data_IF_590930471274
#
_entry.id   IF_590930471274
#
_cell.length_a   1.000
_cell.length_b   1.000
_cell.length_c   1.000
_cell.angle_alpha   90.00
_cell.angle_beta   90.00
_cell.angle_gamma   90.00
#
_symmetry.space_group_name_H-M   'P 1'
#
loop_
_entity.id
_entity.type
_entity.pdbx_description
1 polymer ?
#
# COMPACT_ATOMS: atom_id res chain seq x y z
N UNK A 1 -17.80 -8.94 8.53
CA UNK A 1 -17.96 -9.09 7.25
C UNK A 1 -16.99 -7.15 6.61
N UNK A 2 -15.81 -7.48 6.83
CA UNK A 2 -15.39 -6.03 6.44
C UNK A 2 -15.35 -5.37 5.07
N UNK A 3 -15.64 -4.28 4.85
CA UNK A 3 -15.92 -3.62 3.41
C UNK A 3 -15.43 -4.03 3.05
N UNK A 4 -15.80 -4.61 1.47
CA UNK A 4 -14.66 -4.88 0.02
C UNK A 4 -14.65 -3.56 -0.35
N UNK A 5 -13.22 -2.88 -0.22
CA UNK A 5 -12.31 -2.15 -1.15
C UNK A 5 -12.81 -1.87 -2.71
N UNK A 6 -13.30 -2.29 -3.50
CA UNK A 6 -13.32 -2.24 -4.47
C UNK A 6 -12.47 -0.61 -4.95
N UNK A 7 -11.31 -0.61 -5.44
CA UNK A 7 -10.88 0.50 -5.83
C UNK A 7 -10.74 0.82 -6.92
N UNK A 8 -11.35 1.26 -7.73
CA UNK A 8 -11.52 1.70 -9.22
C UNK A 8 -10.49 3.22 -9.96
N UNK A 9 -10.02 4.10 -8.69
CA UNK A 9 -10.08 5.11 -8.48
C UNK A 9 -8.26 5.81 -8.45
N UNK A 10 -7.81 4.69 -8.75
CA UNK A 10 -6.03 4.33 -8.16
C UNK A 10 -5.65 3.39 -8.31
N UNK A 11 -4.36 3.53 -9.25
CA UNK A 11 -3.22 2.47 -9.23
C UNK A 11 -2.05 2.55 -8.70
N UNK A 12 -1.31 1.45 -8.33
CA UNK A 12 0.13 1.35 -7.75
C UNK A 12 1.04 1.28 -8.41
N UNK A 13 2.16 2.29 -8.06
CA UNK A 13 3.39 2.07 -8.58
C UNK A 13 4.14 1.65 -7.56
N UNK A 14 5.25 0.64 -8.00
CA UNK A 14 5.63 0.04 -7.29
C UNK A 14 7.11 0.62 -7.56
N UNK A 15 8.46 0.73 -6.18
CA UNK A 15 8.85 1.15 -6.02
C UNK A 15 9.97 0.30 -5.20
N UNK A 16 11.50 1.33 -4.49
CA UNK A 16 11.94 0.99 -3.58
C UNK A 16 13.03 1.66 -3.06
N UNK A 17 13.15 2.19 -1.29
CA UNK A 17 14.01 3.21 -0.72
C UNK A 17 15.58 2.16 -1.19
N UNK A 18 16.15 3.64 -0.75
CA UNK A 18 18.23 3.64 -0.66
C UNK A 18 18.42 1.96 0.08
N UNK A 19 17.20 1.91 1.15
CA UNK A 19 17.60 0.56 1.88
C UNK A 19 17.04 -0.76 1.58
N UNK A 20 16.47 -0.69 0.10
CA UNK A 20 15.81 -1.75 -0.32
C UNK A 20 14.19 -2.23 -0.08
N UNK A 21 13.53 -1.32 0.94
CA UNK A 21 12.28 -1.36 1.50
C UNK A 21 10.98 -1.16 0.27
N UNK A 22 10.61 -2.12 -0.01
CA UNK A 22 9.10 -1.52 -1.07
C UNK A 22 8.59 -0.70 -0.74
N UNK A 23 8.23 0.39 -1.63
CA UNK A 23 7.54 1.56 -1.65
C UNK A 23 6.42 1.32 -2.90
N UNK A 24 5.04 1.71 -1.89
CA UNK A 24 3.77 2.01 -2.61
C UNK A 24 3.30 2.91 -3.30
N UNK A 25 3.41 3.56 -4.58
CA UNK A 25 3.28 5.10 -4.71
C UNK A 25 1.66 4.81 -4.98
N UNK A 26 0.52 5.54 -4.80
CA UNK A 26 -0.75 5.32 -4.95
C UNK A 26 -1.20 6.69 -6.11
N UNK A 27 -1.54 6.56 -7.38
CA UNK A 27 -2.15 7.26 -8.24
C UNK A 27 -2.80 7.37 -8.81
N UNK A 28 -3.94 7.77 -8.78
CA UNK A 28 -4.94 8.71 -9.38
C UNK A 28 -5.30 8.13 -11.18
N UNK A 29 -5.97 7.07 -11.15
CA UNK A 29 -6.29 7.48 -12.32
C UNK A 29 -7.08 8.09 -13.70
N UNK A 30 -7.49 8.76 -12.76
CA UNK A 30 -7.97 10.05 -13.70
C UNK A 30 -7.56 11.51 -12.76
N UNK A 31 -6.82 11.97 -12.37
CA UNK A 31 -6.23 13.39 -11.91
C UNK A 31 -7.69 14.43 -11.51
N UNK A 32 -8.77 14.67 -12.79
CA UNK A 32 -9.78 15.44 -12.93
C UNK A 32 -10.67 14.64 -12.07
N UNK A 33 -10.86 13.98 -11.30
CA UNK A 33 -12.30 13.32 -10.39
C UNK A 33 -11.64 13.80 -9.15
N UNK A 34 -12.64 13.69 -8.55
CA UNK A 34 -12.69 14.06 -7.27
C UNK A 34 -11.80 12.95 -6.17
N UNK A 35 -11.78 11.70 -6.72
CA UNK A 35 -10.65 10.84 -6.17
C UNK A 35 -9.41 11.54 -6.16
N UNK A 36 -8.98 12.60 -6.63
CA UNK A 36 -7.56 12.55 -6.96
C UNK A 36 -7.36 13.52 -5.99
N UNK A 37 -8.29 14.30 -5.57
CA UNK A 37 -7.93 15.45 -3.99
C UNK A 37 -7.38 14.65 -3.26
N UNK A 38 -6.22 15.60 -2.86
CA UNK A 38 -5.09 15.07 -1.83
C UNK A 38 -5.97 14.58 -0.66
N UNK A 39 -6.64 14.70 -0.35
CA UNK A 39 -8.07 14.06 1.06
C UNK A 39 -8.22 13.02 0.47
N UNK A 40 -8.99 12.74 -0.51
CA UNK A 40 -9.47 11.22 -0.81
C UNK A 40 -7.89 10.26 -0.99
N UNK A 41 -6.84 10.92 -1.73
CA UNK A 41 -5.55 9.83 -1.89
C UNK A 41 -5.46 10.01 -0.06
N UNK A 42 -5.21 10.70 0.64
CA UNK A 42 -5.21 10.35 2.11
C UNK A 42 -5.71 9.89 2.97
N UNK A 43 -7.23 9.44 2.85
CA UNK A 43 -8.06 8.60 3.09
C UNK A 43 -7.56 7.09 2.82
N UNK A 44 -7.78 6.85 1.43
CA UNK A 44 -7.46 6.10 0.90
C UNK A 44 -5.72 4.85 1.56
N UNK A 45 -4.97 6.01 1.76
CA UNK A 45 -3.34 5.11 2.25
C UNK A 45 -4.00 5.03 3.53
N UNK A 46 -4.46 6.06 4.44
CA UNK A 46 -4.52 5.01 5.48
C UNK A 46 -5.23 3.71 5.93
N UNK A 47 -6.19 3.96 4.77
CA UNK A 47 -7.32 2.56 4.83
C UNK A 47 -6.86 1.26 4.57
N UNK A 48 -5.75 1.18 3.30
CA UNK A 48 -4.97 0.57 2.36
C UNK A 48 -3.92 0.35 4.03
N UNK A 49 -3.42 1.29 4.58
CA UNK A 49 -2.27 0.68 6.02
C UNK A 49 -2.79 0.17 6.40
N UNK A 50 -4.26 -0.02 6.87
CA UNK A 50 -4.43 -0.59 8.25
C UNK A 50 -5.31 -2.01 7.37
N UNK A 51 -5.48 -2.22 6.53
CA UNK A 51 -5.68 -2.96 6.04
C UNK A 51 -4.13 -3.99 5.79
N UNK A 52 -3.17 -3.76 5.27
CA UNK A 52 -2.01 -4.16 5.46
C UNK A 52 -0.98 -4.82 6.63
N UNK A 53 -1.53 -3.48 7.72
CA UNK A 53 -1.08 -3.95 9.17
C UNK A 53 -1.57 -5.22 9.80
N UNK A 54 -3.23 -5.18 10.00
CA UNK A 54 -4.05 -6.55 9.98
C UNK A 54 -3.48 -7.58 9.08
N UNK A 55 -3.56 -7.76 7.82
CA UNK A 55 -2.68 -8.47 7.22
C UNK A 55 -0.99 -9.27 7.55
N UNK A 56 -0.41 -8.03 7.81
CA UNK A 56 0.95 -8.63 8.01
C UNK A 56 1.14 -9.38 9.71
N UNK A 57 0.32 -8.74 11.11
CA UNK A 57 0.22 -9.48 11.55
C UNK A 57 -0.29 -10.96 11.56
N UNK A 58 -1.25 -10.82 10.85
CA UNK A 58 -1.90 -12.60 9.98
C UNK A 58 -0.96 -13.45 9.76
N UNK A 59 -0.24 -13.14 9.38
CA UNK A 59 1.16 -13.66 8.63
C UNK A 59 2.34 -13.60 9.50
N UNK A 60 2.72 -12.90 10.82
CA UNK A 60 3.37 -13.10 11.93
C UNK A 60 4.28 -12.30 11.31
N UNK A 61 4.33 -11.57 10.25
CA UNK A 61 5.56 -10.34 9.53
C UNK A 61 6.22 -9.37 10.80
N UNK A 62 7.30 -9.25 10.47
CA UNK A 62 8.55 -8.18 11.17
C UNK A 62 8.24 -6.72 10.61
N UNK A 63 8.05 -6.24 9.50
CA UNK A 63 7.80 -5.15 9.02
C UNK A 63 6.88 -4.43 9.47
N UNK A 64 7.27 -3.07 9.47
CA UNK A 64 6.43 -1.91 9.70
C UNK A 64 5.84 -1.28 8.45
N UNK A 65 4.48 -1.03 8.36
CA UNK A 65 3.92 -0.25 7.53
C UNK A 65 3.82 1.29 7.80
N UNK A 66 4.22 2.06 7.08
CA UNK A 66 4.95 3.59 6.82
C UNK A 66 4.04 4.38 5.53
N UNK A 67 2.75 4.82 6.50
CA UNK A 67 1.69 5.84 5.20
C UNK A 67 2.42 7.23 5.49
N UNK A 68 2.55 7.56 4.05
CA UNK A 68 2.94 9.03 3.71
C UNK A 68 2.09 9.63 2.57
N UNK A 69 1.26 9.94 3.61
CA UNK A 69 -0.64 10.31 2.33
C UNK A 69 0.29 11.78 1.92
N UNK A 70 1.41 12.42 2.33
CA UNK A 70 1.65 14.00 1.55
C UNK A 70 1.83 13.50 0.44
N UNK A 71 2.94 12.34 0.24
CA UNK A 71 3.45 12.11 -0.78
C UNK A 71 2.76 11.19 -2.08
N UNK A 72 1.92 10.65 -1.33
CA UNK A 72 0.75 9.84 -1.96
C UNK A 72 1.57 8.11 -2.22
N UNK A 73 2.12 7.67 -0.48
CA UNK A 73 2.79 6.73 -1.01
C UNK A 73 2.88 6.05 0.51
N UNK A 74 3.03 4.65 0.58
CA UNK A 74 3.15 3.35 1.45
C UNK A 74 4.29 3.00 1.55
N UNK A 75 5.29 2.84 2.44
CA UNK A 75 6.40 2.30 2.61
C UNK A 75 6.55 0.90 3.48
N UNK A 76 6.55 -0.18 3.15
CA UNK A 76 7.06 -1.48 3.52
C UNK A 76 8.64 -1.29 4.29
N UNK A 77 8.42 -0.89 5.66
CA UNK A 77 9.86 -1.06 5.96
C UNK A 77 10.40 -2.31 7.04
N UNK A 78 11.01 -3.35 5.65
CA UNK A 78 11.34 -4.70 6.71
C UNK A 78 12.00 -4.33 7.47
N UNK A 79 11.96 -5.17 8.25
CA UNK A 79 13.12 -5.72 9.73
C UNK A 79 14.50 -6.15 9.20
N UNK A 80 14.24 -6.98 7.99
CA UNK A 80 15.76 -7.73 7.60
C UNK A 80 15.53 -7.80 6.42
N UNK A 81 16.65 -7.84 5.49
CA UNK A 81 16.70 -8.30 4.02
C UNK A 81 16.36 -9.66 3.99
N UNK A 82 15.95 -10.57 4.80
CA UNK A 82 15.38 -11.89 4.27
C UNK A 82 13.96 -11.58 4.57
N UNK A 83 12.85 -10.66 4.85
CA UNK A 83 11.88 -10.24 4.76
C UNK A 83 11.25 -10.28 3.31
N UNK A 84 12.13 -9.54 2.45
CA UNK A 84 11.86 -9.29 0.68
C UNK A 84 11.27 -10.43 0.19
N UNK A 85 11.29 -11.72 -0.01
CA UNK A 85 11.03 -12.47 -0.85
C UNK A 85 9.04 -12.53 0.15
N UNK A 86 9.24 -12.98 0.91
CA UNK A 86 7.51 -12.36 1.89
C UNK A 86 7.09 -10.75 1.50
N UNK A 87 7.82 -9.88 1.77
CA UNK A 87 7.29 -8.67 1.05
C UNK A 87 6.57 -8.53 -0.16
N UNK A 88 7.33 -9.50 -1.10
CA UNK A 88 7.21 -9.26 -2.66
C UNK A 88 5.48 -9.79 -2.33
N UNK A 89 5.35 -11.07 -1.88
CA UNK A 89 4.13 -11.98 -2.34
C UNK A 89 2.99 -11.25 -1.19
N UNK A 90 3.34 -10.69 0.01
CA UNK A 90 2.29 -9.86 0.44
C UNK A 90 1.95 -8.65 -0.31
N UNK A 91 2.69 -8.03 -0.98
CA UNK A 91 2.33 -7.06 -2.15
C UNK A 91 1.79 -7.63 -3.03
N UNK A 92 1.80 -8.48 -3.71
CA UNK A 92 1.42 -8.90 -4.57
C UNK A 92 -0.12 -9.28 -4.58
N UNK A 93 -0.17 -9.94 -3.51
CA UNK A 93 -1.77 -10.43 -2.85
C UNK A 93 -2.30 -9.10 -2.48
N UNK A 94 -2.13 -8.15 -1.86
CA UNK A 94 -3.04 -7.06 -1.33
C UNK A 94 -3.33 -6.05 -2.46
N UNK A 95 -2.39 -5.81 -3.69
CA UNK A 95 -2.94 -5.25 -5.07
C UNK A 95 -3.42 -5.93 -5.66
N UNK A 96 -3.54 -6.95 -6.08
CA UNK A 96 -4.72 -8.11 -6.75
C UNK A 96 -5.85 -8.32 -6.10
N UNK A 97 -5.97 -7.74 -4.97
CA UNK A 97 -6.83 -7.74 -3.80
C UNK A 97 -8.24 -6.21 -3.93
N UNK A 98 -7.26 -5.52 -4.08
CA UNK A 98 -7.65 -4.12 -4.41
C UNK A 98 -7.68 -3.39 -5.61
N UNK A 99 -7.28 -4.47 -6.70
CA UNK A 99 -7.49 -4.12 -8.02
C UNK A 99 -6.31 -2.63 -8.43
N UNK A 100 -5.53 -2.81 -7.62
CA UNK A 100 -3.79 -1.91 -7.94
C UNK A 100 -3.28 -2.12 -8.53
N UNK A 101 -3.18 -3.08 -9.75
CA UNK A 101 -1.69 -3.71 -10.32
C UNK A 101 -2.25 -3.56 -11.54
#
# INVERSE_FOLDING_TARGET
>A
MGPRLRNRSYRAELGVTEAGSPIVRIVPENPGAPSAHHRQVAAFIYELAAEMERRSQEIGATWAISPEAWNARLILELGSRTEVGAADAFLQSILGDFDLA
#
